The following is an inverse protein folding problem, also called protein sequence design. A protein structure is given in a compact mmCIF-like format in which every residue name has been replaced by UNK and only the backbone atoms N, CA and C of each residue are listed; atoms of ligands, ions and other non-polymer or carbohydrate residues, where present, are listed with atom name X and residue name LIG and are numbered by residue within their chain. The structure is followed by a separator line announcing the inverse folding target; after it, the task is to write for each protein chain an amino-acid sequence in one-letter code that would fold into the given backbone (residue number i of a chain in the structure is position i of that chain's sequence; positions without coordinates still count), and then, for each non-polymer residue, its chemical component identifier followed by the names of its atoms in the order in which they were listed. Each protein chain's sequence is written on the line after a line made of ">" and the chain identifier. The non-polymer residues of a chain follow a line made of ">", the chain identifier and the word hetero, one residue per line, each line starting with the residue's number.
data_IF_950236167061
#
_entry.id   IF_950236167061
#
_cell.length_a   1.000
_cell.length_b   1.000
_cell.length_c   1.000
_cell.angle_alpha   90.00
_cell.angle_beta   90.00
_cell.angle_gamma   90.00
#
_symmetry.space_group_name_H-M   'P 1'
#
loop_
_entity.id
_entity.type
_entity.pdbx_description
1 polymer ?
#
# COMPACT_ATOMS: atom_id res chain seq x y z
N UNK A 1 -15.78 -22.90 -12.89
CA UNK A 1 -14.60 -22.49 -13.71
C UNK A 1 -14.82 -21.98 -14.60
N UNK A 2 -16.28 -21.87 -15.65
CA UNK A 2 -15.75 -21.40 -16.91
C UNK A 2 -16.39 -20.01 -16.62
N UNK A 3 -17.26 -19.20 -15.51
CA UNK A 3 -17.84 -18.64 -15.14
C UNK A 3 -16.69 -17.00 -14.85
N UNK A 4 -15.65 -17.81 -13.93
CA UNK A 4 -14.41 -17.07 -13.46
C UNK A 4 -13.38 -16.44 -14.41
N UNK A 5 -13.63 -16.79 -15.28
CA UNK A 5 -12.44 -17.25 -16.93
C UNK A 5 -13.05 -16.19 -17.79
N UNK A 6 -14.19 -15.51 -17.62
CA UNK A 6 -14.64 -14.99 -18.38
C UNK A 6 -15.18 -13.99 -17.45
N UNK A 7 -15.06 -13.27 -16.51
CA UNK A 7 -15.25 -12.41 -15.55
C UNK A 7 -13.71 -11.64 -15.93
N UNK A 8 -12.61 -12.39 -15.81
CA UNK A 8 -11.18 -11.57 -15.70
C UNK A 8 -10.60 -11.61 -17.39
N UNK A 9 -11.53 -12.28 -18.54
CA UNK A 9 -11.31 -11.90 -19.34
C UNK A 9 -11.68 -10.70 -19.96
N UNK A 10 -13.05 -10.18 -19.38
CA UNK A 10 -14.07 -9.07 -19.55
C UNK A 10 -12.93 -7.87 -18.65
N UNK A 11 -12.30 -8.08 -17.79
CA UNK A 11 -11.88 -6.92 -16.82
C UNK A 11 -10.46 -6.31 -17.59
N UNK A 12 -9.97 -7.95 -18.58
CA UNK A 12 -8.50 -7.45 -19.05
C UNK A 12 -8.95 -6.51 -20.61
N UNK A 13 -10.47 -6.90 -21.16
CA UNK A 13 -10.57 -5.96 -22.46
C UNK A 13 -10.85 -5.06 -21.99
N UNK A 14 -11.93 -4.42 -20.78
CA UNK A 14 -11.98 -3.21 -20.56
C UNK A 14 -10.97 -2.20 -20.11
N UNK A 15 -10.13 -2.68 -19.65
CA UNK A 15 -8.83 -1.72 -19.27
C UNK A 15 -8.37 -1.51 -21.08
N UNK A 16 -7.89 -2.12 -21.99
CA UNK A 16 -7.89 -1.64 -23.25
C UNK A 16 -8.07 -0.56 -23.98
N UNK A 17 -9.57 -0.55 -23.62
CA UNK A 17 -10.58 0.40 -24.44
C UNK A 17 -10.74 2.02 -23.39
N UNK A 18 -10.26 2.12 -22.25
CA UNK A 18 -9.89 2.94 -21.36
C UNK A 18 -8.49 4.11 -21.87
N UNK A 19 -7.54 2.62 -22.07
CA UNK A 19 -6.10 3.47 -22.32
C UNK A 19 -6.17 4.54 -23.65
N UNK A 20 -7.24 4.50 -24.22
CA UNK A 20 -6.83 5.64 -25.43
C UNK A 20 -7.40 7.03 -25.64
N UNK A 21 -7.33 7.32 -24.33
CA UNK A 21 -7.92 8.84 -24.13
C UNK A 21 -6.84 9.60 -24.70
N UNK A 22 -6.96 9.97 -25.61
CA UNK A 22 -5.76 11.15 -25.62
C UNK A 22 -5.95 12.07 -25.52
N UNK A 23 -4.57 12.57 -23.97
CA UNK A 23 -4.25 13.69 -23.61
C UNK A 23 -2.83 13.73 -24.72
N UNK A 24 -2.79 14.64 -25.89
CA UNK A 24 -1.67 14.92 -26.40
C UNK A 24 -0.84 15.70 -25.70
N UNK A 25 0.23 15.29 -24.95
CA UNK A 25 1.22 15.23 -23.83
C UNK A 25 2.36 16.10 -24.68
N UNK A 26 2.43 17.56 -24.62
CA UNK A 26 3.28 18.54 -25.26
C UNK A 26 4.53 17.85 -25.01
N UNK A 27 5.37 18.20 -26.27
CA UNK A 27 6.29 17.12 -26.04
C UNK A 27 7.56 17.72 -25.16
N UNK A 28 8.10 16.48 -24.55
CA UNK A 28 9.16 16.56 -23.28
C UNK A 28 10.44 17.12 -23.66
N UNK A 29 10.94 18.31 -23.81
CA UNK A 29 12.11 18.59 -23.70
C UNK A 29 12.19 19.84 -23.82
N UNK A 30 11.20 21.32 -23.53
CA UNK A 30 11.45 22.26 -23.55
C UNK A 30 10.05 22.70 -22.74
N UNK A 31 10.93 23.43 -21.90
CA UNK A 31 9.56 24.29 -20.93
C UNK A 31 9.03 25.66 -21.89
N UNK A 32 8.07 25.64 -22.44
CA UNK A 32 7.32 27.00 -22.92
C UNK A 32 7.55 28.25 -21.74
N UNK A 33 7.90 29.32 -22.33
CA UNK A 33 8.06 30.63 -22.22
C UNK A 33 7.06 30.92 -20.51
N UNK A 34 5.45 30.31 -20.88
CA UNK A 34 4.99 30.61 -20.17
C UNK A 34 4.55 29.69 -19.00
N UNK A 35 5.27 28.21 -19.12
CA UNK A 35 5.47 27.19 -17.79
C UNK A 35 5.97 27.70 -17.20
N UNK A 36 7.30 28.47 -17.58
CA UNK A 36 8.88 28.54 -16.38
C UNK A 36 8.55 30.21 -15.89
N UNK A 37 7.27 30.86 -16.36
CA UNK A 37 7.10 31.82 -16.03
C UNK A 37 5.98 31.74 -14.72
N UNK A 38 4.83 30.67 -15.19
CA UNK A 38 4.45 30.18 -13.98
C UNK A 38 4.46 29.50 -12.91
N UNK A 39 5.58 28.60 -13.27
CA UNK A 39 6.34 27.97 -12.50
C UNK A 39 7.13 28.80 -11.28
N UNK A 40 7.75 30.30 -11.56
CA UNK A 40 8.23 30.92 -10.67
C UNK A 40 7.46 31.97 -10.33
N UNK A 41 6.10 32.36 -10.75
CA UNK A 41 5.12 32.76 -9.97
C UNK A 41 4.70 31.82 -8.60
N UNK A 42 4.24 30.90 -9.13
CA UNK A 42 3.84 29.97 -7.41
C UNK A 42 5.12 29.62 -7.15
N UNK A 43 6.73 29.67 -6.85
CA UNK A 43 7.59 29.32 -5.94
C UNK A 43 7.60 31.14 -5.24
N UNK A 44 8.19 31.87 -6.16
CA UNK A 44 8.02 33.18 -5.72
C UNK A 44 6.83 34.12 -4.49
N UNK A 45 5.44 33.48 -4.87
CA UNK A 45 4.01 33.51 -3.92
C UNK A 45 4.17 32.97 -2.87
N UNK A 46 4.92 31.77 -2.83
CA UNK A 46 5.17 30.90 -1.76
C UNK A 46 6.12 31.81 -0.82
N UNK A 47 7.36 32.25 -1.46
CA UNK A 47 8.39 32.58 -0.33
C UNK A 47 8.46 34.22 0.01
N UNK A 48 7.20 35.10 -0.68
CA UNK A 48 7.20 36.28 -0.49
C UNK A 48 5.67 36.68 -0.01
N UNK A 49 5.03 35.82 -0.20
CA UNK A 49 3.67 36.23 0.20
C UNK A 49 2.70 36.76 -1.20
N UNK A 50 3.27 37.30 -2.11
CA UNK A 50 3.07 38.05 -3.30
C UNK A 50 3.49 37.61 -4.52
N UNK A 51 2.37 38.21 -5.41
CA UNK A 51 2.34 37.43 -7.02
C UNK A 51 2.90 38.99 -7.44
N UNK A 52 3.14 39.95 -7.45
CA UNK A 52 3.78 41.15 -7.65
C UNK A 52 5.36 41.40 -7.61
N UNK A 53 6.03 41.25 -8.88
CA UNK A 53 7.44 40.91 -8.63
C UNK A 53 8.14 42.26 -8.76
N UNK A 54 7.28 43.83 -9.33
CA UNK A 54 8.06 44.86 -9.27
C UNK A 54 8.00 45.31 -7.53
N UNK A 55 7.16 45.17 -6.81
CA UNK A 55 7.07 45.04 -5.63
C UNK A 55 8.41 44.28 -4.73
N UNK A 56 8.62 43.64 -5.26
CA UNK A 56 10.26 42.82 -4.34
C UNK A 56 11.34 43.26 -4.93
N UNK A 57 11.15 43.89 -5.91
CA UNK A 57 12.77 44.61 -6.89
C UNK A 57 12.66 45.69 -5.79
N UNK A 58 11.45 46.41 -5.28
CA UNK A 58 11.08 47.95 -5.11
C UNK A 58 10.80 49.15 -6.41
N UNK A 59 10.52 48.29 -7.17
CA UNK A 59 10.33 49.20 -8.57
C UNK A 59 9.24 49.58 -9.17
N UNK A 60 8.60 50.34 -10.13
CA UNK A 60 6.77 50.75 -10.13
C UNK A 60 7.06 50.08 -11.36
N UNK A 61 5.64 49.66 -11.78
CA UNK A 61 5.11 48.85 -13.12
C UNK A 61 6.18 49.36 -13.82
N UNK A 62 5.71 50.94 -14.27
CA UNK A 62 6.47 51.75 -16.06
C UNK A 62 8.02 51.73 -15.41
N UNK A 63 8.84 50.79 -14.77
CA UNK A 63 10.09 50.68 -14.67
C UNK A 63 10.87 50.41 -15.88
N UNK A 64 11.71 51.36 -16.52
CA UNK A 64 12.57 50.53 -17.59
C UNK A 64 13.23 49.78 -17.20
N UNK A 65 14.49 48.91 -18.28
CA UNK A 65 14.86 48.21 -18.16
C UNK A 65 16.00 48.42 -17.31
N UNK A 66 16.71 49.67 -17.46
CA UNK A 66 17.61 50.36 -16.98
C UNK A 66 17.81 50.52 -15.31
N UNK A 67 16.19 50.81 -14.79
CA UNK A 67 15.78 50.69 -13.36
C UNK A 67 15.46 49.33 -12.79
N UNK A 68 15.02 48.77 -13.44
CA UNK A 68 15.49 47.16 -12.79
C UNK A 68 16.61 46.28 -12.99
N UNK A 69 17.78 46.68 -13.42
CA UNK A 69 19.08 46.43 -13.90
C UNK A 69 19.74 47.22 -12.51
N UNK A 70 19.52 48.01 -12.10
CA UNK A 70 19.90 48.95 -10.87
C UNK A 70 19.62 48.40 -9.51
N UNK A 71 18.07 48.17 -10.13
CA UNK A 71 17.48 47.86 -8.43
C UNK A 71 18.19 46.25 -8.11
N UNK A 72 18.31 45.72 -9.34
CA UNK A 72 19.32 44.21 -8.88
C UNK A 72 20.35 44.29 -8.83
N UNK A 73 20.93 45.05 -9.06
CA UNK A 73 22.62 45.49 -8.93
C UNK A 73 22.54 45.73 -7.41
N UNK A 74 21.50 46.64 -6.48
CA UNK A 74 21.58 46.90 -5.04
C UNK A 74 21.03 45.91 -4.23
N UNK A 75 19.80 45.19 -4.70
CA UNK A 75 19.54 43.70 -4.08
C UNK A 75 20.81 42.72 -3.68
N UNK A 76 21.32 42.42 -4.89
CA UNK A 76 22.64 41.72 -5.52
C UNK A 76 23.23 41.94 -4.35
N UNK A 77 24.35 43.13 -4.11
CA UNK A 77 25.15 43.73 -3.33
C UNK A 77 24.52 43.08 -1.78
N UNK A 78 23.28 43.34 -1.16
CA UNK A 78 23.37 43.27 0.14
C UNK A 78 22.36 41.87 0.45
N UNK A 79 22.08 40.70 -0.83
CA UNK A 79 21.73 39.31 -0.63
C UNK A 79 21.83 38.51 -1.09
N UNK A 80 24.05 39.14 -0.95
CA UNK A 80 24.60 37.98 -1.41
C UNK A 80 24.97 36.73 -0.56
N UNK A 81 25.23 35.42 -1.62
CA UNK A 81 24.86 34.18 -0.41
C UNK A 81 25.96 34.26 -0.15
N UNK A 82 27.35 34.70 -0.46
CA UNK A 82 28.43 34.63 0.68
C UNK A 82 28.47 35.70 1.71
N UNK A 83 27.46 36.57 1.64
CA UNK A 83 27.15 37.29 3.00
C UNK A 83 26.33 36.60 4.21
N UNK A 84 25.84 35.23 3.57
CA UNK A 84 24.65 34.68 4.70
C UNK A 84 25.55 33.98 5.96
N UNK A 85 25.60 33.93 7.08
CA UNK A 85 26.06 33.36 8.10
C UNK A 85 24.97 32.83 8.93
N UNK A 86 24.69 31.99 8.83
CA UNK A 86 23.31 30.94 9.61
C UNK A 86 23.48 29.45 9.36
N UNK A 87 22.88 28.54 9.78
CA UNK A 87 22.94 27.06 9.10
C UNK A 87 23.24 26.63 8.16
N UNK A 88 23.32 25.46 7.62
CA UNK A 88 23.42 24.92 5.94
C UNK A 88 21.87 24.66 5.21
N UNK A 89 20.46 24.52 5.83
CA UNK A 89 19.68 25.00 5.93
C UNK A 89 18.61 26.07 5.06
N UNK A 90 19.21 27.07 6.33
CA UNK A 90 18.82 28.32 6.14
C UNK A 90 19.40 29.20 4.51
N UNK A 91 20.68 28.66 4.45
CA UNK A 91 21.64 28.89 3.40
C UNK A 91 20.65 28.70 1.64
N UNK A 92 20.64 27.23 1.67
CA UNK A 92 19.84 26.86 0.68
C UNK A 92 18.39 27.48 0.27
N UNK A 93 17.78 27.88 1.48
CA UNK A 93 16.52 28.59 1.11
C UNK A 93 17.03 29.99 0.43
N UNK A 94 17.95 30.54 1.23
CA UNK A 94 18.54 32.15 0.89
C UNK A 94 19.08 31.76 -0.14
N UNK A 95 19.57 30.98 -0.70
CA UNK A 95 20.30 30.46 -2.53
C UNK A 95 18.65 30.65 -3.14
N UNK A 96 18.25 29.76 -3.05
CA UNK A 96 16.95 29.78 -3.85
C UNK A 96 16.23 31.23 -4.32
N UNK A 97 16.29 31.79 -2.63
CA UNK A 97 15.90 33.37 -2.86
C UNK A 97 15.94 34.04 -3.67
N UNK A 98 17.63 34.18 -4.00
CA UNK A 98 18.76 34.82 -4.21
C UNK A 98 18.64 34.41 -6.04
N UNK A 99 18.19 33.32 -6.51
CA UNK A 99 18.16 32.63 -7.49
C UNK A 99 16.89 32.64 -8.59
N UNK A 100 15.78 33.19 -7.78
CA UNK A 100 14.42 33.11 -8.01
C UNK A 100 14.18 34.46 -8.60
N UNK A 101 14.84 35.75 -7.93
CA UNK A 101 15.16 37.22 -7.94
C UNK A 101 15.85 37.38 -9.28
N UNK A 102 16.97 36.58 -9.59
CA UNK A 102 17.51 36.82 -10.62
C UNK A 102 16.61 36.30 -11.71
N UNK A 103 15.75 35.32 -11.74
CA UNK A 103 14.78 35.06 -12.44
C UNK A 103 13.49 35.83 -13.04
N UNK A 104 13.55 36.80 -11.96
CA UNK A 104 12.48 37.61 -12.18
C UNK A 104 12.80 38.67 -12.62
N UNK A 105 13.97 39.14 -12.77
CA UNK A 105 14.78 40.37 -13.11
C UNK A 105 14.81 39.95 -14.68
N UNK A 106 15.62 38.90 -15.17
CA UNK A 106 15.56 37.91 -16.79
C UNK A 106 14.57 37.91 -16.85
N UNK A 107 13.42 37.91 -16.39
CA UNK A 107 12.07 37.96 -16.90
C UNK A 107 11.35 39.31 -17.36
N UNK A 108 11.66 40.37 -16.58
CA UNK A 108 11.18 41.43 -16.54
C UNK A 108 12.13 42.29 -17.85
N UNK A 109 12.90 42.16 -17.74
CA UNK A 109 14.18 42.56 -18.87
C UNK A 109 13.82 42.43 -20.39
N UNK A 110 13.22 41.27 -20.43
CA UNK A 110 12.72 40.74 -21.56
C UNK A 110 11.28 41.62 -21.92
N UNK A 111 10.75 41.90 -22.56
CA UNK A 111 9.55 42.63 -23.06
C UNK A 111 8.43 41.78 -23.50
N UNK A 112 9.23 40.41 -23.76
CA UNK A 112 8.21 39.65 -24.65
C UNK A 112 7.69 38.86 -23.58
N UNK A 113 8.48 38.56 -22.46
CA UNK A 113 8.50 37.93 -20.57
C UNK A 113 7.90 38.37 -19.93
N UNK A 114 8.01 39.89 -20.12
CA UNK A 114 7.46 40.96 -19.43
C UNK A 114 5.98 40.70 -19.61
N UNK A 115 5.50 41.42 -20.92
CA UNK A 115 4.37 41.10 -21.28
C UNK A 115 3.43 39.69 -20.80
N UNK A 116 4.14 38.86 -20.91
CA UNK A 116 3.18 37.51 -20.75
C UNK A 116 3.23 37.06 -19.42
N UNK A 117 3.97 38.00 -18.15
CA UNK A 117 3.88 37.79 -16.48
C UNK A 117 2.92 38.81 -16.52
N UNK A 118 2.96 39.85 -17.01
CA UNK A 118 1.38 41.10 -16.66
C UNK A 118 0.19 40.23 -17.41
N UNK A 119 0.44 39.39 -18.12
CA UNK A 119 -1.17 39.23 -18.92
C UNK A 119 -1.55 37.64 -17.39
N UNK A 120 -0.35 36.99 -17.09
CA UNK A 120 -0.59 36.44 -15.92
C UNK A 120 -1.08 36.91 -14.73
N UNK A 121 -0.53 38.07 -14.19
CA UNK A 121 -0.58 38.93 -13.29
C UNK A 121 -2.39 39.31 -13.53
N UNK A 122 -2.68 40.06 -14.20
CA UNK A 122 -4.37 40.34 -14.63
C UNK A 122 -5.40 39.33 -14.35
N UNK A 123 -4.95 38.50 -15.43
CA UNK A 123 -5.92 37.42 -15.72
C UNK A 123 -5.87 36.35 -14.94
N UNK A 124 -5.14 36.05 -13.96
CA UNK A 124 -4.74 35.42 -13.04
C UNK A 124 -4.76 33.91 -13.68
N UNK A 125 -3.58 33.08 -12.51
CA UNK A 125 -3.27 32.07 -12.76
C UNK A 125 -4.35 31.09 -13.60
N UNK A 126 -4.03 30.17 -14.52
CA UNK A 126 -4.92 29.17 -15.01
C UNK A 126 -4.36 27.79 -14.20
N UNK A 127 -5.66 27.71 -13.30
CA UNK A 127 -5.19 26.54 -11.77
C UNK A 127 -5.44 25.09 -12.33
N UNK A 128 -4.55 25.11 -13.39
CA UNK A 128 -4.29 23.52 -14.42
C UNK A 128 -2.47 23.16 -13.53
N UNK A 129 -2.80 23.28 -11.89
CA UNK A 129 -1.72 22.97 -11.57
C UNK A 129 -1.60 21.41 -11.92
N UNK A 130 -1.10 20.71 -12.95
CA UNK A 130 -0.49 19.64 -12.66
C UNK A 130 0.54 18.56 -11.58
N UNK A 131 0.62 19.79 -10.58
CA UNK A 131 0.92 19.05 -9.15
C UNK A 131 -0.30 18.32 -8.23
N UNK A 132 -1.12 18.49 -8.39
CA UNK A 132 -2.64 17.42 -8.24
C UNK A 132 -2.77 16.31 -8.67
N UNK A 133 -2.09 16.16 -9.80
CA UNK A 133 -1.70 14.91 -10.54
C UNK A 133 -0.46 13.61 -9.75
N UNK A 134 0.61 14.82 -9.62
CA UNK A 134 1.77 14.56 -8.55
C UNK A 134 1.45 13.69 -7.42
N UNK A 135 0.58 14.83 -7.02
CA UNK A 135 0.28 14.02 -5.11
C UNK A 135 -0.45 12.41 -5.44
N UNK A 136 -1.48 12.72 -6.46
CA UNK A 136 -1.87 11.49 -7.34
C UNK A 136 -1.41 10.19 -7.96
N UNK A 137 0.38 10.68 -7.88
CA UNK A 137 1.00 9.32 -8.85
C UNK A 137 1.62 9.19 -7.45
N UNK A 138 1.66 9.74 -5.98
CA UNK A 138 1.96 8.83 -4.78
C UNK A 138 0.84 8.16 -4.24
N UNK A 139 -0.18 8.01 -5.42
CA UNK A 139 -1.16 6.96 -5.34
C UNK A 139 -0.92 5.60 -5.91
N UNK A 140 0.74 5.49 -7.24
CA UNK A 140 0.81 4.65 -8.14
C UNK A 140 1.95 4.21 -7.58
N UNK A 141 2.64 4.66 -6.41
CA UNK A 141 3.44 3.77 -5.92
C UNK A 141 2.83 2.65 -4.83
N UNK A 142 1.80 3.39 -4.14
CA UNK A 142 0.86 2.41 -3.44
C UNK A 142 0.02 1.52 -3.96
N UNK A 143 -0.09 1.94 -5.73
CA UNK A 143 -1.00 0.86 -6.29
C UNK A 143 -0.02 -0.46 -6.98
N UNK A 144 1.06 0.24 -7.73
CA UNK A 144 2.36 -1.28 -7.68
C UNK A 144 2.57 -1.74 -6.33
N UNK A 145 2.47 -1.20 -5.01
CA UNK A 145 2.56 -2.00 -3.97
C UNK A 145 1.53 -3.29 -3.72
N UNK A 146 0.20 -2.79 -4.07
CA UNK A 146 -1.09 -3.69 -3.90
C UNK A 146 -1.19 -4.38 -5.31
N UNK A 147 -0.93 -4.18 -6.37
CA UNK A 147 -0.95 -5.17 -7.83
C UNK A 147 0.38 -6.39 -7.57
N UNK A 148 0.99 -5.74 -6.92
CA UNK A 148 2.70 -6.51 -6.98
C UNK A 148 2.23 -7.71 -6.10
N UNK A 149 1.23 -7.73 -4.86
CA UNK A 149 0.93 -8.84 -3.98
C UNK A 149 -0.46 -9.28 -4.52
N UNK A 150 -1.33 -8.65 -4.82
CA UNK A 150 -2.42 -9.51 -5.67
C UNK A 150 -2.16 -10.84 -5.74
N UNK A 151 -1.13 -11.02 -6.96
CA UNK A 151 -0.75 -12.88 -7.61
C UNK A 151 -0.32 -13.78 -6.22
N UNK A 152 0.06 -12.95 -4.66
CA UNK A 152 0.67 -13.36 -4.26
C UNK A 152 -0.75 -14.18 -2.84
N UNK A 153 -1.73 -13.44 -3.01
CA UNK A 153 -2.69 -13.50 -2.28
C UNK A 153 -3.31 -14.97 -2.29
N UNK A 154 -3.57 -15.73 -3.68
CA UNK A 154 -3.92 -17.09 -3.34
C UNK A 154 -3.50 -18.01 -3.31
N UNK A 155 -1.43 -17.81 -3.23
CA UNK A 155 -0.56 -18.54 -2.72
C UNK A 155 -0.51 -18.72 -0.98
N UNK A 156 -0.64 -17.36 -0.97
CA UNK A 156 -0.74 -17.46 0.78
C UNK A 156 -1.99 -18.28 1.40
N UNK A 157 -3.50 -18.10 0.76
CA UNK A 157 -4.59 -19.28 0.98
C UNK A 157 -3.88 -20.51 0.94
N UNK A 158 -3.57 -20.46 0.02
CA UNK A 158 -3.55 -22.23 -0.46
C UNK A 158 -2.67 -22.66 0.54
N UNK A 159 -1.67 -22.10 0.58
CA UNK A 159 -0.65 -22.40 2.17
C UNK A 159 -1.33 -22.84 3.56
N UNK A 160 -2.13 -21.69 4.04
CA UNK A 160 -2.50 -21.83 5.05
C UNK A 160 -3.69 -23.03 5.23
N UNK A 161 -4.36 -23.10 4.04
CA UNK A 161 -5.19 -24.15 3.80
C UNK A 161 -4.41 -25.55 3.87
N UNK A 162 -3.10 -26.10 3.39
CA UNK A 162 -2.60 -26.90 3.46
C UNK A 162 -2.09 -27.19 5.09
N UNK A 163 -1.56 -26.46 5.46
CA UNK A 163 -1.06 -26.50 7.23
C UNK A 163 -2.44 -26.77 7.52
N UNK A 164 -3.54 -25.92 7.75
CA UNK A 164 -4.54 -26.24 8.81
C UNK A 164 -5.22 -27.70 8.27
N UNK A 165 -4.86 -28.13 7.16
CA UNK A 165 -5.44 -29.96 7.12
C UNK A 165 -4.84 -30.92 7.58
N UNK A 166 -3.16 -30.19 7.46
CA UNK A 166 -2.14 -31.09 8.43
C UNK A 166 -1.93 -30.93 9.42
N UNK A 167 -2.43 -30.04 10.32
CA UNK A 167 -2.40 -29.85 12.17
C UNK A 167 -3.87 -30.84 11.85
N UNK A 168 -5.05 -30.71 11.57
CA UNK A 168 -6.24 -31.22 11.87
C UNK A 168 -5.52 -33.01 11.46
N UNK A 169 -5.37 -33.61 10.75
CA UNK A 169 -4.66 -35.06 10.33
C UNK A 169 -4.08 -34.86 11.47
N UNK A 170 -2.94 -34.74 12.09
CA UNK A 170 -1.88 -34.57 12.82
C UNK A 170 -2.62 -34.73 14.38
N UNK A 171 -3.64 -33.53 15.11
CA UNK A 171 -4.63 -34.31 15.67
C UNK A 171 -5.79 -35.12 16.11
N UNK A 172 -5.90 -35.70 14.66
CA UNK A 172 -6.91 -36.60 14.51
C UNK A 172 -5.87 -38.03 14.82
N UNK A 173 -4.77 -38.16 14.51
CA UNK A 173 -3.88 -38.90 14.97
C UNK A 173 -3.64 -39.53 16.32
N UNK A 174 -2.83 -38.39 16.93
CA UNK A 174 -2.89 -38.45 18.16
C UNK A 174 -4.19 -38.92 19.06
N UNK A 175 -5.30 -38.40 18.48
CA UNK A 175 -6.50 -39.34 19.12
C UNK A 175 -6.58 -40.35 18.81
N UNK A 176 -6.79 -40.71 18.11
CA UNK A 176 -6.61 -42.03 17.47
C UNK A 176 -5.50 -43.00 18.82
N UNK A 177 -3.82 -42.51 18.38
CA UNK A 177 -3.69 -43.24 19.11
C UNK A 177 -3.42 -43.51 20.64
N UNK A 178 -4.28 -42.56 21.29
CA UNK A 178 -4.63 -42.34 22.74
C UNK A 178 -5.71 -43.41 22.83
N UNK A 179 -6.87 -43.28 22.02
CA UNK A 179 -7.94 -44.28 21.50
C UNK A 179 -7.39 -45.89 21.99
N UNK A 180 -6.22 -46.15 21.00
CA UNK A 180 -5.87 -47.58 21.10
C UNK A 180 -5.03 -47.84 22.06
N UNK A 181 -4.39 -46.86 22.77
CA UNK A 181 -3.81 -46.74 24.39
C UNK A 181 -4.75 -47.60 25.49
N UNK A 182 -5.82 -47.03 25.56
CA UNK A 182 -7.04 -47.19 26.29
C UNK A 182 -8.13 -48.68 25.58
N UNK A 183 -7.59 -48.79 24.59
CA UNK A 183 -8.53 -50.22 24.51
C UNK A 183 -7.71 -51.35 24.51
N UNK A 184 -6.53 -51.40 24.68
CA UNK A 184 -5.72 -52.57 25.03
C UNK A 184 -6.15 -53.45 26.07
N UNK A 185 -6.77 -54.36 26.17
CA UNK A 185 -7.03 -55.06 27.45
C UNK A 185 -5.77 -55.98 27.88
N UNK A 186 -5.28 -55.00 29.04
CA UNK A 186 -4.35 -55.71 29.74
C UNK A 186 -3.08 -54.92 30.70
N UNK A 187 -3.13 -53.16 30.06
CA UNK A 187 -2.36 -52.09 30.73
C UNK A 187 -3.33 -51.44 31.72
N UNK A 188 -2.92 -52.39 33.24
CA UNK A 188 -3.22 -51.85 34.37
C UNK A 188 -1.98 -50.95 34.98
N UNK A 189 -2.22 -49.85 34.68
CA UNK A 189 -1.09 -48.78 35.32
C UNK A 189 -1.92 -48.49 36.55
N UNK A 190 -1.00 -48.44 37.65
CA UNK A 190 -1.66 -48.32 39.18
C UNK A 190 -2.49 -46.97 39.04
N UNK A 191 -3.54 -47.28 39.33
CA UNK A 191 -4.32 -45.41 39.50
C UNK A 191 -3.21 -45.36 41.04
N UNK A 192 -2.57 -44.06 41.45
CA UNK A 192 -2.84 -43.87 42.51
C UNK A 192 -3.86 -43.74 43.98
N UNK A 193 -3.43 -44.77 44.20
CA UNK A 193 -4.94 -44.64 45.14
C UNK A 193 -4.72 -43.42 46.18
N UNK A 194 -5.85 -42.69 45.42
CA UNK A 194 -6.39 -40.81 46.65
C UNK A 194 -7.27 -41.58 47.34
N UNK A 195 -7.11 -41.06 48.59
CA UNK A 195 -7.70 -42.14 49.58
C UNK A 195 -9.57 -42.13 49.47
N UNK A 196 -9.82 -42.98 49.91
CA UNK A 196 -11.08 -42.97 49.41
C UNK A 196 -11.98 -42.33 49.83
N UNK A 197 -12.50 -41.43 48.48
CA UNK A 197 -13.16 -40.74 48.41
C UNK A 197 -14.69 -40.75 48.48
N UNK A 198 -15.07 -40.94 49.89
CA UNK A 198 -16.51 -40.49 50.87
C UNK A 198 -17.69 -40.13 50.03
N UNK A 199 -17.52 -40.52 49.28
CA UNK A 199 -19.65 -40.44 48.71
C UNK A 199 -19.91 -41.63 47.26
N UNK A 200 -20.58 -42.36 48.06
CA UNK A 200 -20.82 -43.10 47.28
C UNK A 200 -21.89 -42.40 46.47
N UNK A 201 -22.19 -42.59 45.15
CA UNK A 201 -22.61 -41.99 44.17
C UNK A 201 -23.95 -42.66 44.45
N UNK A 202 -25.20 -41.41 44.68
CA UNK A 202 -26.43 -42.27 43.88
C UNK A 202 -26.56 -43.06 42.60
N UNK A 203 -27.64 -43.99 42.44
CA UNK A 203 -27.68 -44.85 41.15
C UNK A 203 -27.67 -43.85 40.10
N UNK A 204 -28.67 -42.88 40.60
CA UNK A 204 -29.34 -41.57 39.70
C UNK A 204 -28.30 -40.81 38.79
N UNK A 205 -27.38 -40.45 39.79
CA UNK A 205 -25.85 -39.75 39.12
C UNK A 205 -24.76 -40.51 38.37
N UNK A 206 -25.13 -41.73 38.70
CA UNK A 206 -24.68 -42.51 37.79
C UNK A 206 -25.20 -42.89 36.59
N UNK A 207 -26.34 -42.62 36.27
CA UNK A 207 -27.00 -43.13 35.36
C UNK A 207 -26.93 -41.61 34.39
N UNK A 208 -27.02 -40.70 35.17
CA UNK A 208 -26.78 -39.00 34.63
C UNK A 208 -25.15 -38.79 34.10
N UNK A 209 -24.55 -39.93 34.28
CA UNK A 209 -23.08 -39.76 34.12
C UNK A 209 -22.49 -40.65 32.87
N UNK A 210 -23.37 -41.75 32.83
CA UNK A 210 -23.69 -42.24 32.15
C UNK A 210 -24.12 -41.99 30.72
N UNK A 211 -25.39 -41.21 30.97
CA UNK A 211 -26.03 -40.55 29.68
C UNK A 211 -25.25 -39.43 29.24
N UNK A 212 -24.36 -38.75 29.74
CA UNK A 212 -23.43 -37.86 29.40
C UNK A 212 -21.98 -38.62 28.63
N UNK A 213 -21.75 -39.57 28.88
CA UNK A 213 -20.35 -40.11 28.46
C UNK A 213 -21.36 -40.98 26.98
N UNK A 214 -22.55 -41.35 27.04
CA UNK A 214 -23.06 -41.67 25.85
C UNK A 214 -23.28 -41.06 24.57
N UNK A 215 -24.01 -39.75 25.35
CA UNK A 215 -23.59 -38.48 24.69
C UNK A 215 -22.59 -38.38 23.97
N UNK A 216 -21.10 -37.84 24.44
CA UNK A 216 -19.71 -38.45 24.82
C UNK A 216 -19.43 -39.19 22.99
N UNK A 217 -20.37 -40.12 23.13
CA UNK A 217 -20.02 -41.16 21.92
C UNK A 217 -20.34 -40.59 20.27
N UNK A 218 -20.80 -39.49 20.74
CA UNK A 218 -20.93 -38.70 19.81
C UNK A 218 -19.83 -38.26 19.04
N UNK A 219 -18.70 -38.39 19.44
CA UNK A 219 -17.28 -37.99 18.58
C UNK A 219 -17.35 -39.53 17.82
N UNK A 220 -17.40 -40.12 17.37
CA UNK A 220 -17.36 -41.15 16.43
C UNK A 220 -18.82 -40.81 15.08
N UNK A 221 -19.90 -40.04 15.41
CA UNK A 221 -20.45 -39.51 14.42
C UNK A 221 -20.42 -38.24 13.77
N UNK A 222 -19.69 -37.28 14.26
CA UNK A 222 -19.00 -36.08 13.95
C UNK A 222 -18.10 -36.09 13.28
N UNK A 223 -17.11 -37.49 13.56
CA UNK A 223 -15.82 -37.60 12.77
C UNK A 223 -15.84 -38.59 11.81
N UNK A 224 -16.91 -39.21 11.63
CA UNK A 224 -17.38 -40.84 10.16
C UNK A 224 -15.75 -41.61 10.42
N UNK A 225 -15.38 -41.94 11.29
CA UNK A 225 -14.12 -42.83 11.64
C UNK A 225 -14.69 -43.96 12.40
N UNK A 226 -14.53 -45.00 11.29
CA UNK A 226 -15.44 -46.06 11.59
C UNK A 226 -13.85 -47.56 11.92
N UNK A 227 -13.12 -47.17 11.93
CA UNK A 227 -11.81 -47.55 12.55
C UNK A 227 -10.41 -47.13 12.81
N UNK A 228 -10.23 -46.42 14.16
CA UNK A 228 -8.69 -45.92 14.28
C UNK A 228 -7.29 -46.54 13.69
N UNK A 229 -7.09 -47.60 13.49
CA UNK A 229 -6.34 -48.83 12.76
C UNK A 229 -6.01 -48.17 11.32
N UNK A 230 -6.78 -47.79 11.00
CA UNK A 230 -6.76 -47.32 9.05
C UNK A 230 -6.61 -45.95 9.17
N UNK A 231 -6.08 -45.28 10.03
CA UNK A 231 -5.47 -43.69 9.93
C UNK A 231 -4.12 -43.64 9.57
N UNK A 232 -3.69 -43.74 8.46
CA UNK A 232 -2.25 -43.52 8.27
C UNK A 232 -1.45 -42.19 8.93
N UNK A 233 -0.36 -41.81 9.23
CA UNK A 233 0.29 -41.16 10.09
C UNK A 233 0.58 -40.34 8.31
N UNK A 234 0.25 -38.98 9.01
CA UNK A 234 0.52 -37.60 7.94
C UNK A 234 1.83 -37.59 7.53
N UNK A 235 2.01 -37.96 6.07
CA UNK A 235 2.49 -37.68 5.16
C UNK A 235 2.73 -37.25 3.89
N UNK A 236 4.21 -36.80 3.35
CA UNK A 236 4.02 -35.45 2.55
C UNK A 236 3.51 -36.02 1.27
N UNK A 237 3.85 -37.58 1.15
CA UNK A 237 3.37 -38.39 -0.31
C UNK A 237 2.05 -38.43 -0.47
N UNK A 238 1.12 -38.14 0.26
CA UNK A 238 -0.08 -37.90 -0.28
C UNK A 238 -0.85 -36.96 -1.44
N UNK A 239 0.44 -36.36 -2.07
CA UNK A 239 0.19 -36.27 -3.75
C UNK A 239 -1.05 -36.89 -4.60
N UNK A 240 -1.23 -37.33 -4.66
CA UNK A 240 -2.20 -38.64 -5.36
C UNK A 240 -3.54 -37.74 -5.85
N UNK A 241 -3.77 -37.14 -5.24
CA UNK A 241 -4.95 -36.42 -5.91
C UNK A 241 -4.71 -35.46 -7.44
N UNK A 242 -3.51 -35.67 -7.52
CA UNK A 242 -2.55 -35.10 -8.75
C UNK A 242 -3.10 -35.87 -9.74
N UNK A 243 -3.18 -37.32 -9.50
CA UNK A 243 -3.52 -38.72 -10.47
C UNK A 243 -5.15 -38.67 -10.70
N UNK A 244 -6.14 -37.88 -9.90
CA UNK A 244 -7.40 -37.72 -10.42
C UNK A 244 -7.76 -36.50 -11.65
N UNK A 245 -7.19 -35.87 -11.25
CA UNK A 245 -7.35 -34.39 -12.56
C UNK A 245 -6.68 -34.61 -13.61
N UNK A 246 -5.77 -35.67 -13.92
CA UNK A 246 -5.09 -35.92 -14.91
C UNK A 246 -5.48 -36.92 -15.93
N UNK A 247 -6.85 -37.47 -15.39
CA UNK A 247 -7.77 -38.77 -16.15
C UNK A 247 -9.07 -38.12 -16.48
N UNK A 248 -9.19 -37.22 -16.77
CA UNK A 248 -10.69 -36.37 -16.90
C UNK A 248 -10.52 -35.02 -17.86
N UNK A 249 -9.34 -34.74 -18.82
CA UNK A 249 -9.07 -34.10 -19.72
C UNK A 249 -8.62 -34.60 -20.71
#
# INVERSE_FOLDING_TARGET
>A
MKFIFLFFLGILLLGSVLGQGGGHAPPEGRKTVDMEILELMAVVKDQHGTLDWYFILGVGEDARESTINRAYRLYSRRNHPDKFVGEEKDRLEFEEKFKNVGLIVNTLKDPMRRGRYDYFRFNGFPISTRKIKIEFLNFSTSFYFFWSYIPMIPLVIFMTTIILELAYAFCMYELAQNTLRYKKPGVSEEIPVLPPFKRTLTDSEVAARLAHIESLDKFNSVFSIENPQDITPPSLNSFFFYRFISSRF
#
